data_IF_987549864037
#
_entry.id   IF_987549864037
#
_cell.length_a   1.000
_cell.length_b   1.000
_cell.length_c   1.000
_cell.angle_alpha   90.00
_cell.angle_beta   90.00
_cell.angle_gamma   90.00
#
_symmetry.space_group_name_H-M   'P 1'
#
loop_
_entity.id
_entity.type
_entity.pdbx_description
1 polymer ?
#
# COMPACT_ATOMS: atom_id res chain seq x y z
N UNK A 1 -14.34 -25.00 -35.85
CA UNK A 1 -14.44 -24.58 -33.63
C UNK A 1 -15.79 -25.29 -33.34
N UNK A 2 -15.86 -25.04 -31.91
CA UNK A 2 -16.78 -26.09 -31.21
C UNK A 2 -17.50 -25.24 -30.55
N UNK A 3 -18.68 -24.74 -29.86
CA UNK A 3 -19.05 -23.90 -29.15
C UNK A 3 -17.92 -23.49 -28.12
N UNK A 4 -17.69 -24.63 -27.14
CA UNK A 4 -16.87 -24.42 -26.19
C UNK A 4 -15.44 -23.80 -26.52
N UNK A 5 -14.93 -23.77 -27.41
CA UNK A 5 -13.80 -23.00 -28.34
C UNK A 5 -14.23 -21.47 -28.55
N UNK A 6 -15.38 -21.40 -28.50
CA UNK A 6 -16.02 -20.14 -28.90
C UNK A 6 -16.27 -19.31 -28.21
N UNK A 7 -16.79 -19.79 -26.83
CA UNK A 7 -17.55 -19.20 -25.56
C UNK A 7 -16.43 -18.49 -24.72
N UNK A 8 -15.20 -19.21 -24.80
CA UNK A 8 -13.68 -17.59 -24.08
C UNK A 8 -14.02 -16.71 -24.84
N UNK A 9 -14.00 -16.96 -26.17
CA UNK A 9 -13.48 -15.62 -27.51
C UNK A 9 -15.18 -14.60 -27.27
N UNK A 10 -16.18 -15.22 -27.25
CA UNK A 10 -17.63 -14.15 -26.81
C UNK A 10 -17.76 -13.57 -25.66
N UNK A 11 -17.11 -14.40 -24.87
CA UNK A 11 -17.21 -13.73 -23.14
C UNK A 11 -15.57 -11.91 -23.54
N UNK A 12 -15.08 -12.83 -23.95
CA UNK A 12 -13.82 -11.50 -24.28
C UNK A 12 -14.10 -10.80 -24.74
N UNK A 13 -15.09 -10.84 -26.09
CA UNK A 13 -14.80 -9.51 -27.09
C UNK A 13 -15.88 -8.65 -26.72
N UNK A 14 -15.18 -7.71 -26.88
CA UNK A 14 -16.14 -6.04 -26.67
C UNK A 14 -17.12 -5.64 -27.77
N UNK A 15 -17.16 -6.21 -28.60
CA UNK A 15 -17.72 -6.08 -30.03
C UNK A 15 -18.19 -7.59 -31.07
N UNK A 16 -19.05 -7.62 -31.52
CA UNK A 16 -18.83 -8.56 -32.49
C UNK A 16 -18.02 -8.71 -33.74
N UNK A 17 -18.03 -7.25 -34.53
CA UNK A 17 -16.61 -6.93 -34.65
C UNK A 17 -15.19 -7.36 -34.27
N UNK A 18 -15.10 -7.32 -33.33
CA UNK A 18 -13.81 -7.61 -32.99
C UNK A 18 -13.51 -9.12 -32.69
N UNK A 19 -14.36 -10.05 -32.69
CA UNK A 19 -14.10 -11.67 -33.33
C UNK A 19 -13.26 -11.89 -34.21
N UNK A 20 -12.35 -13.07 -33.65
CA UNK A 20 -11.72 -13.66 -35.18
C UNK A 20 -12.57 -14.53 -36.25
N UNK A 21 -12.30 -13.98 -37.57
CA UNK A 21 -13.07 -14.98 -38.64
C UNK A 21 -13.61 -16.04 -37.78
N UNK A 22 -12.48 -16.83 -37.48
CA UNK A 22 -13.34 -18.54 -37.42
C UNK A 22 -14.47 -18.14 -36.55
N UNK A 23 -14.79 -17.68 -35.36
CA UNK A 23 -15.69 -16.96 -34.38
C UNK A 23 -17.10 -17.00 -35.19
N UNK A 24 -16.76 -16.01 -36.17
CA UNK A 24 -17.29 -15.37 -37.00
C UNK A 24 -18.39 -15.80 -37.52
N UNK A 25 -17.35 -17.30 -38.62
CA UNK A 25 -17.57 -18.31 -39.28
C UNK A 25 -18.59 -18.91 -38.63
N UNK A 26 -18.30 -19.87 -37.52
CA UNK A 26 -18.99 -20.34 -36.29
C UNK A 26 -20.16 -19.89 -35.89
N UNK A 27 -20.38 -18.76 -35.54
CA UNK A 27 -21.52 -18.20 -35.03
C UNK A 27 -22.81 -17.76 -36.27
N UNK A 28 -22.41 -18.16 -37.79
CA UNK A 28 -23.17 -17.88 -38.99
C UNK A 28 -23.41 -19.21 -39.49
N UNK A 29 -22.75 -20.21 -38.13
CA UNK A 29 -23.95 -21.91 -38.70
C UNK A 29 -24.45 -22.59 -37.45
N UNK A 30 -23.66 -22.15 -36.01
CA UNK A 30 -24.26 -22.38 -35.31
C UNK A 30 -25.28 -21.46 -34.22
N UNK A 31 -26.85 -21.61 -34.39
CA UNK A 31 -28.12 -21.36 -33.05
C UNK A 31 -27.59 -21.18 -31.82
N UNK A 32 -26.97 -22.01 -31.34
CA UNK A 32 -26.93 -22.00 -29.95
C UNK A 32 -25.90 -20.35 -29.38
N UNK A 33 -24.98 -20.34 -30.26
CA UNK A 33 -23.63 -19.34 -30.14
C UNK A 33 -24.50 -17.66 -30.21
N UNK A 34 -25.25 -17.91 -31.27
CA UNK A 34 -25.85 -16.16 -31.68
C UNK A 34 -26.36 -16.25 -30.69
N UNK A 35 -27.53 -17.63 -30.06
CA UNK A 35 -28.43 -17.05 -28.79
C UNK A 35 -27.15 -16.61 -27.52
N UNK A 36 -26.20 -16.67 -27.62
CA UNK A 36 -25.53 -16.89 -26.49
C UNK A 36 -24.85 -15.15 -26.86
N UNK A 37 -24.68 -14.64 -27.96
CA UNK A 37 -24.24 -13.39 -28.26
C UNK A 37 -25.67 -12.72 -27.73
N UNK A 38 -26.78 -12.82 -28.37
CA UNK A 38 -28.53 -12.21 -27.74
C UNK A 38 -28.54 -12.02 -26.53
N UNK A 39 -27.56 -13.00 -25.59
CA UNK A 39 -28.01 -12.50 -24.07
C UNK A 39 -27.02 -11.76 -23.54
N UNK A 40 -25.75 -11.81 -23.87
CA UNK A 40 -24.54 -10.89 -23.90
C UNK A 40 -25.01 -9.54 -23.76
N UNK A 41 -25.40 -9.17 -25.23
CA UNK A 41 -25.94 -8.07 -25.62
C UNK A 41 -27.05 -7.48 -24.46
N UNK A 42 -28.14 -8.09 -24.33
CA UNK A 42 -29.44 -7.29 -23.28
C UNK A 42 -28.69 -7.63 -22.14
N UNK A 43 -27.93 -8.23 -21.64
CA UNK A 43 -27.13 -8.17 -19.98
C UNK A 43 -26.36 -6.86 -20.41
N UNK A 44 -25.13 -6.38 -21.65
CA UNK A 44 -24.52 -5.11 -21.37
C UNK A 44 -25.57 -4.11 -21.46
N UNK A 45 -26.75 -4.00 -22.69
CA UNK A 45 -27.96 -2.72 -22.33
C UNK A 45 -28.59 -2.90 -21.16
N UNK A 46 -28.83 -3.99 -20.66
CA UNK A 46 -29.40 -4.24 -18.99
C UNK A 46 -28.34 -3.50 -18.11
N UNK A 47 -27.09 -3.77 -17.98
CA UNK A 47 -26.23 -2.89 -16.99
C UNK A 47 -25.89 -1.18 -17.58
N UNK A 48 -25.90 -1.29 -18.62
CA UNK A 48 -25.78 0.52 -19.44
C UNK A 48 -27.02 1.07 -18.19
N UNK A 49 -28.15 0.55 -18.78
CA UNK A 49 -29.67 1.31 -18.01
C UNK A 49 -29.56 1.58 -16.16
N UNK A 50 -28.71 0.23 -15.53
CA UNK A 50 -28.65 -0.01 -14.47
C UNK A 50 -27.49 1.19 -13.61
N UNK A 51 -26.77 1.40 -14.61
CA UNK A 51 -25.42 2.54 -14.25
C UNK A 51 -26.03 3.58 -13.87
N UNK A 52 -26.15 4.36 -13.02
CA UNK A 52 -26.45 6.20 -13.28
C UNK A 52 -25.51 6.63 -14.30
N UNK A 53 -26.27 7.95 -14.62
CA UNK A 53 -25.55 9.00 -15.52
C UNK A 53 -24.39 9.13 -15.33
N UNK A 54 -23.04 8.36 -15.40
CA UNK A 54 -22.03 8.47 -15.26
C UNK A 54 -21.49 9.91 -15.98
N UNK A 55 -20.89 11.21 -14.94
CA UNK A 55 -21.03 12.30 -16.27
C UNK A 55 -19.98 11.80 -17.17
N UNK A 56 -20.52 12.50 -18.42
CA UNK A 56 -20.08 11.79 -19.96
C UNK A 56 -18.80 11.90 -20.15
N UNK A 57 -18.02 12.68 -19.36
CA UNK A 57 -16.53 13.01 -19.38
C UNK A 57 -15.93 11.47 -18.63
N UNK A 58 -16.50 10.39 -17.84
CA UNK A 58 -16.06 9.33 -16.74
C UNK A 58 -16.35 8.41 -18.15
N UNK A 59 -17.66 8.64 -18.31
CA UNK A 59 -18.33 7.02 -19.62
C UNK A 59 -16.81 7.55 -20.66
N UNK A 60 -16.58 8.64 -20.93
CA UNK A 60 -15.74 8.59 -22.54
C UNK A 60 -13.96 8.22 -21.98
N UNK A 61 -13.68 8.39 -20.56
CA UNK A 61 -12.49 7.97 -20.07
C UNK A 61 -12.74 6.38 -20.24
N UNK A 62 -13.85 5.86 -19.53
CA UNK A 62 -13.47 4.64 -19.61
C UNK A 62 -13.69 3.63 -20.83
N UNK A 63 -14.71 4.31 -22.01
CA UNK A 63 -14.56 3.58 -23.32
C UNK A 63 -12.96 3.97 -23.79
N UNK A 64 -12.54 4.84 -23.40
CA UNK A 64 -10.99 5.06 -23.73
C UNK A 64 -10.20 4.03 -23.37
N UNK A 65 -9.81 4.10 -21.93
CA UNK A 65 -9.10 3.29 -21.12
C UNK A 65 -9.48 1.75 -22.02
N UNK A 66 -10.88 1.50 -21.72
CA UNK A 66 -10.84 0.39 -22.58
C UNK A 66 -10.58 -0.03 -24.12
N UNK A 67 -10.72 0.82 -24.80
CA UNK A 67 -9.87 1.01 -26.21
C UNK A 67 -8.85 0.38 -26.49
N UNK A 68 -7.72 0.94 -25.18
CA UNK A 68 -6.51 0.98 -25.34
C UNK A 68 -5.64 -0.68 -24.72
N UNK A 69 -6.83 -1.21 -23.87
CA UNK A 69 -6.43 -2.15 -23.68
C UNK A 69 -6.54 -3.20 -24.74
N UNK A 70 -5.56 -3.91 -24.77
CA UNK A 70 -5.55 -4.70 -25.91
C UNK A 70 -6.70 -6.13 -25.30
N UNK A 71 -7.33 -6.71 -26.35
CA UNK A 71 -7.88 -8.27 -26.19
C UNK A 71 -6.84 -8.83 -25.95
N UNK A 72 -6.46 -9.60 -24.76
CA UNK A 72 -5.68 -10.99 -24.82
C UNK A 72 -6.34 -12.38 -25.21
N UNK A 73 -5.81 -12.70 -26.37
CA UNK A 73 -6.70 -13.74 -26.95
C UNK A 73 -6.22 -14.61 -25.51
N UNK A 74 -7.76 -15.59 -25.33
CA UNK A 74 -7.93 -17.07 -24.83
C UNK A 74 -6.60 -17.88 -24.87
N UNK A 75 -6.00 -17.70 -24.02
CA UNK A 75 -4.72 -19.01 -24.41
C UNK A 75 -5.19 -20.30 -24.35
N UNK A 76 -5.45 -20.52 -25.86
CA UNK A 76 -5.75 -22.22 -26.47
C UNK A 76 -5.37 -22.79 -25.37
N UNK A 77 -5.97 -23.42 -24.59
CA UNK A 77 -5.47 -24.27 -23.54
C UNK A 77 -5.42 -25.94 -23.84
N UNK A 78 -3.84 -25.49 -24.62
CA UNK A 78 -3.57 -26.68 -25.63
C UNK A 78 -3.90 -27.92 -24.71
N UNK A 79 -5.14 -28.81 -25.25
CA UNK A 79 -5.43 -29.60 -24.09
C UNK A 79 -4.57 -30.55 -23.63
N UNK A 80 -4.63 -30.52 -22.41
CA UNK A 80 -4.25 -31.07 -21.55
C UNK A 80 -4.63 -32.87 -21.09
N UNK A 81 -3.50 -33.57 -21.69
CA UNK A 81 -4.64 -34.95 -21.81
C UNK A 81 -4.80 -35.35 -20.40
N UNK A 82 -6.25 -35.73 -20.77
CA UNK A 82 -6.79 -36.45 -19.38
C UNK A 82 -6.27 -37.36 -18.93
N UNK A 83 -5.38 -37.82 -18.25
CA UNK A 83 -4.45 -38.40 -17.74
C UNK A 83 -4.90 -38.81 -16.48
N UNK A 84 -5.11 -40.03 -16.03
CA UNK A 84 -5.65 -41.39 -15.18
C UNK A 84 -4.99 -40.88 -13.91
N UNK A 85 -5.74 -40.77 -12.53
CA UNK A 85 -5.42 -40.19 -11.40
C UNK A 85 -4.91 -41.00 -10.36
N UNK A 86 -4.38 -42.05 -10.87
CA UNK A 86 -4.36 -43.36 -10.36
C UNK A 86 -2.58 -43.36 -9.78
N UNK A 87 -1.74 -43.04 -10.09
CA UNK A 87 -0.22 -43.42 -10.64
C UNK A 87 0.29 -42.37 -10.10
N UNK A 88 0.26 -41.15 -9.79
CA UNK A 88 1.42 -39.86 -9.70
C UNK A 88 1.47 -39.54 -7.98
N UNK A 89 0.93 -40.16 -6.98
CA UNK A 89 1.46 -39.49 -5.83
C UNK A 89 2.76 -40.08 -5.51
N UNK A 90 3.45 -41.48 -6.22
CA UNK A 90 4.77 -41.89 -5.83
C UNK A 90 6.28 -40.51 -6.59
N UNK A 91 5.40 -40.37 -7.44
CA UNK A 91 6.82 -39.26 -8.33
C UNK A 91 6.86 -38.24 -7.86
N UNK A 92 5.98 -37.38 -7.48
CA UNK A 92 6.17 -35.94 -6.90
C UNK A 92 7.19 -36.15 -5.85
N UNK A 93 7.05 -37.02 -4.71
CA UNK A 93 8.06 -36.94 -3.62
C UNK A 93 9.51 -36.88 -3.96
N UNK A 94 9.55 -38.09 -5.25
CA UNK A 94 11.16 -37.55 -5.67
C UNK A 94 11.67 -36.75 -6.55
N UNK A 95 10.71 -36.01 -7.17
CA UNK A 95 11.33 -34.70 -7.77
C UNK A 95 11.34 -33.85 -6.71
N UNK A 96 10.64 -33.96 -6.38
CA UNK A 96 10.71 -32.56 -4.33
C UNK A 96 11.89 -33.12 -3.69
N UNK A 97 12.58 -34.26 -3.44
CA UNK A 97 13.68 -34.52 -3.32
C UNK A 97 15.14 -34.51 -4.36
N UNK A 98 15.10 -34.74 -5.57
CA UNK A 98 15.75 -34.34 -6.11
C UNK A 98 16.14 -32.49 -6.52
N UNK A 99 14.99 -32.42 -6.35
CA UNK A 99 15.02 -30.30 -6.80
C UNK A 99 15.58 -29.73 -5.71
N UNK A 100 15.02 -30.28 -3.77
CA UNK A 100 15.74 -29.92 -3.06
C UNK A 100 17.29 -30.21 -2.94
N UNK A 101 17.73 -31.09 -3.29
CA UNK A 101 19.40 -31.76 -3.44
C UNK A 101 20.10 -31.10 -4.30
N UNK A 102 19.31 -31.03 -5.75
CA UNK A 102 19.68 -30.27 -6.40
C UNK A 102 20.13 -29.23 -6.38
N UNK A 103 19.11 -27.96 -5.84
CA UNK A 103 19.40 -26.77 -4.92
C UNK A 103 20.46 -26.50 -3.91
N UNK A 104 20.59 -27.47 -3.06
CA UNK A 104 21.88 -27.41 -2.40
C UNK A 104 23.06 -27.73 -2.64
N UNK A 105 22.88 -28.37 -3.37
CA UNK A 105 24.07 -28.59 -4.33
C UNK A 105 24.87 -27.69 -5.29
N UNK A 106 23.91 -27.19 -5.41
CA UNK A 106 23.68 -25.76 -6.39
C UNK A 106 24.48 -24.33 -5.55
N UNK A 107 24.26 -24.19 -4.68
CA UNK A 107 24.95 -23.41 -3.75
C UNK A 107 25.97 -23.47 -2.97
N UNK A 108 26.46 -24.74 -3.26
CA UNK A 108 27.96 -25.22 -2.55
C UNK A 108 28.86 -24.84 -3.66
N UNK A 109 28.88 -24.48 -4.89
CA UNK A 109 29.63 -24.88 -6.44
C UNK A 109 29.48 -23.72 -7.16
N UNK A 110 28.58 -22.66 -6.62
CA UNK A 110 28.47 -21.67 -7.87
C UNK A 110 29.52 -20.51 -7.32
N UNK A 111 30.13 -20.39 -8.48
CA UNK A 111 31.73 -19.74 -8.58
C UNK A 111 31.20 -17.97 -8.29
N UNK A 112 31.79 -17.29 -7.59
CA UNK A 112 31.61 -15.78 -7.28
C UNK A 112 31.28 -14.91 -8.80
N UNK A 113 30.11 -14.67 -9.14
CA UNK A 113 29.98 -13.54 -10.06
C UNK A 113 31.09 -12.83 -10.03
N UNK A 114 32.43 -12.59 -11.26
CA UNK A 114 32.88 -12.02 -11.71
C UNK A 114 31.99 -10.57 -11.99
N UNK A 115 32.35 -9.62 -11.45
CA UNK A 115 31.65 -7.85 -12.11
C UNK A 115 32.39 -8.09 -13.49
N UNK A 116 32.16 -7.50 -14.82
CA UNK A 116 32.39 -6.78 -15.80
C UNK A 116 32.87 -5.64 -15.49
N UNK A 117 33.93 -5.50 -15.64
CA UNK A 117 34.13 -3.71 -15.55
C UNK A 117 33.66 -3.40 -16.58
N UNK A 118 33.27 -1.52 -16.19
CA UNK A 118 32.45 -1.17 -17.10
C UNK A 118 33.55 -0.52 -18.40
N UNK A 119 32.51 -1.31 -19.61
CA UNK A 119 33.49 -0.60 -20.64
C UNK A 119 33.03 1.05 -21.04
N UNK A 120 33.86 1.65 -21.57
CA UNK A 120 34.04 2.98 -21.90
C UNK A 120 32.67 3.06 -22.94
N UNK A 121 31.87 3.63 -22.42
CA UNK A 121 30.70 4.36 -23.65
C UNK A 121 30.73 5.04 -24.51
N UNK A 122 30.74 4.94 -25.64
CA UNK A 122 31.06 5.14 -27.00
C UNK A 122 30.21 6.54 -26.93
N UNK A 123 30.36 7.89 -27.27
CA UNK A 123 29.22 8.64 -27.08
C UNK A 123 28.65 9.05 -28.03
N UNK A 124 27.36 8.71 -28.58
CA UNK A 124 26.47 8.53 -29.76
C UNK A 124 26.07 10.03 -29.74
N UNK A 125 25.78 10.62 -30.91
CA UNK A 125 25.53 12.48 -30.91
C UNK A 125 24.23 12.02 -30.40
N UNK A 126 23.76 12.93 -29.59
CA UNK A 126 22.37 13.55 -29.02
C UNK A 126 21.12 13.40 -29.99
N UNK A 127 20.43 12.64 -29.78
CA UNK A 127 19.49 12.32 -30.67
C UNK A 127 18.17 13.03 -30.35
N UNK A 128 17.38 13.73 -31.17
CA UNK A 128 16.36 15.26 -30.59
C UNK A 128 15.80 14.32 -29.47
N UNK A 129 15.19 14.27 -28.38
CA UNK A 129 14.32 13.92 -27.52
C UNK A 129 12.89 14.00 -27.72
N UNK A 130 12.39 13.10 -28.18
CA UNK A 130 10.61 13.02 -28.44
C UNK A 130 9.66 13.75 -27.17
N UNK A 131 8.84 14.94 -27.59
CA UNK A 131 8.01 15.45 -26.59
C UNK A 131 7.32 14.15 -25.79
N UNK A 132 8.30 14.46 -24.77
CA UNK A 132 7.89 13.42 -23.10
C UNK A 132 5.76 13.22 -23.24
N UNK A 133 5.65 12.10 -23.33
CA UNK A 133 4.41 11.61 -23.64
C UNK A 133 3.78 12.05 -22.54
N UNK A 134 2.57 13.20 -22.77
CA UNK A 134 1.42 13.37 -21.53
C UNK A 134 1.28 12.18 -20.59
N UNK A 135 1.35 12.33 -19.82
CA UNK A 135 1.02 10.80 -18.85
C UNK A 135 -0.26 11.08 -18.89
N UNK A 136 -1.23 10.43 -19.06
CA UNK A 136 -2.75 9.80 -19.10
C UNK A 136 -3.25 10.60 -17.46
N UNK A 137 -4.04 11.37 -17.28
CA UNK A 137 -4.51 12.19 -16.25
C UNK A 137 -5.29 11.24 -15.41
N UNK A 138 -4.63 10.50 -14.40
CA UNK A 138 -4.53 9.30 -13.42
C UNK A 138 -5.83 9.89 -12.59
N UNK A 139 -6.89 9.57 -12.99
CA UNK A 139 -8.42 9.76 -12.53
C UNK A 139 -8.31 10.15 -10.79
N UNK A 140 -8.55 11.63 -10.54
CA UNK A 140 -8.43 11.94 -8.64
C UNK A 140 -8.66 10.34 -7.78
N UNK A 141 -7.92 9.99 -7.22
CA UNK A 141 -8.04 8.79 -6.06
C UNK A 141 -8.98 9.44 -5.37
N UNK A 142 -10.03 8.50 -4.76
CA UNK A 142 -10.66 9.91 -3.76
C UNK A 142 -9.93 10.03 -2.86
N UNK A 143 -10.35 11.33 -2.10
CA UNK A 143 -9.54 12.15 -1.63
C UNK A 143 -9.20 11.43 -0.09
N UNK A 144 -7.97 11.22 0.34
CA UNK A 144 -8.38 11.18 1.33
C UNK A 144 -9.14 11.31 2.95
N UNK A 145 -9.94 10.44 3.88
CA UNK A 145 -10.47 11.41 4.63
C UNK A 145 -9.96 12.50 5.67
N UNK A 146 -10.39 14.10 5.96
CA UNK A 146 -9.38 14.88 6.35
C UNK A 146 -9.52 14.05 7.90
N UNK A 147 -8.02 14.33 8.36
CA UNK A 147 -7.50 14.45 9.53
C UNK A 147 -7.37 12.47 9.90
N UNK A 148 -8.05 11.45 9.11
CA UNK A 148 -7.90 9.99 9.42
C UNK A 148 -6.43 9.54 9.00
N UNK A 149 -6.05 10.10 7.72
CA UNK A 149 -4.66 9.92 7.75
C UNK A 149 -3.67 10.33 8.75
N UNK A 150 -3.69 11.55 9.37
CA UNK A 150 -3.11 12.08 10.53
C UNK A 150 -3.50 11.04 11.88
N UNK A 151 -4.44 10.57 11.94
CA UNK A 151 -4.60 9.92 13.22
C UNK A 151 -4.08 8.81 12.86
N UNK A 152 -3.96 7.76 11.64
CA UNK A 152 -3.37 6.94 11.44
C UNK A 152 -2.22 7.01 11.59
N UNK A 153 -1.27 8.11 10.77
CA UNK A 153 0.24 8.29 11.24
C UNK A 153 0.65 8.18 12.42
N UNK A 154 -0.03 8.81 13.43
CA UNK A 154 -0.38 8.76 14.79
C UNK A 154 0.08 7.46 15.42
N UNK A 155 -0.77 6.27 15.53
CA UNK A 155 -0.85 5.35 15.76
C UNK A 155 0.46 4.24 14.90
N UNK A 156 0.46 4.50 13.76
CA UNK A 156 1.96 4.13 13.69
C UNK A 156 3.12 4.35 14.16
N UNK A 157 3.32 5.74 14.76
CA UNK A 157 4.25 5.99 15.52
C UNK A 157 4.42 5.32 16.53
N UNK A 158 3.57 5.28 17.36
CA UNK A 158 3.28 4.49 18.88
C UNK A 158 3.68 2.90 18.52
N UNK A 159 3.17 2.27 17.21
CA UNK A 159 3.34 1.11 16.92
C UNK A 159 5.11 0.86 16.91
N UNK A 160 5.43 1.92 15.88
CA UNK A 160 6.83 2.00 15.58
C UNK A 160 8.04 2.08 16.87
N UNK A 161 7.32 2.58 17.60
CA UNK A 161 8.41 3.05 19.49
C UNK A 161 7.85 2.28 20.46
N UNK A 162 6.52 1.74 20.35
CA UNK A 162 6.26 1.31 21.74
C UNK A 162 6.50 0.11 21.83
N UNK A 163 7.14 -0.81 22.77
CA UNK A 163 6.66 -2.36 23.56
C UNK A 163 5.53 -3.11 23.11
N UNK A 164 5.69 -4.43 22.74
CA UNK A 164 4.48 -5.48 22.31
C UNK A 164 3.36 -5.49 23.35
N UNK A 165 3.20 -5.07 24.42
CA UNK A 165 2.25 -4.58 25.49
C UNK A 165 1.40 -3.64 24.84
N UNK A 166 2.24 -2.01 24.52
CA UNK A 166 1.35 -1.49 23.95
C UNK A 166 0.90 -1.26 23.10
N UNK A 167 1.28 -1.79 21.83
CA UNK A 167 0.95 -1.99 20.45
C UNK A 167 -0.55 -2.75 20.14
N UNK A 168 -1.06 -3.46 20.83
CA UNK A 168 -2.19 -4.06 21.31
C UNK A 168 -3.27 -3.10 20.96
N UNK A 169 -3.28 -2.14 22.53
CA UNK A 169 -4.02 -0.92 22.80
C UNK A 169 -3.91 -0.03 21.28
N UNK A 170 -3.09 0.39 20.46
CA UNK A 170 -2.85 1.11 19.70
C UNK A 170 -3.69 0.62 18.70
N UNK A 171 -3.26 -0.55 18.23
CA UNK A 171 -3.74 -1.32 17.16
C UNK A 171 -5.20 -1.34 17.26
N UNK A 172 -5.97 -1.59 18.33
CA UNK A 172 -7.32 -1.85 18.70
C UNK A 172 -7.93 -0.16 18.11
N UNK A 173 -7.02 1.08 18.86
CA UNK A 173 -7.46 2.06 18.80
C UNK A 173 -7.30 2.75 16.82
N UNK A 174 -6.53 1.96 16.77
CA UNK A 174 -6.35 2.37 15.14
C UNK A 174 -7.61 1.40 14.49
N UNK A 175 -8.29 0.39 14.85
CA UNK A 175 -9.33 -0.55 14.22
C UNK A 175 -10.83 0.74 14.64
N UNK A 176 -11.04 1.06 15.50
CA UNK A 176 -11.69 2.01 16.15
C UNK A 176 -12.25 2.97 15.33
N UNK A 177 -10.87 3.93 14.67
CA UNK A 177 -10.44 5.26 13.99
C UNK A 177 -11.20 4.58 12.71
N UNK A 178 -10.52 3.55 12.41
CA UNK A 178 -10.73 2.82 10.71
C UNK A 178 -12.69 2.69 11.04
N UNK A 179 -13.28 1.68 11.50
CA UNK A 179 -14.60 1.76 11.83
C UNK A 179 -15.78 3.20 12.19
N UNK A 180 -14.80 4.04 12.69
CA UNK A 180 -15.68 5.09 13.31
C UNK A 180 -16.11 6.05 11.58
N UNK A 181 -14.61 5.70 11.14
CA UNK A 181 -14.89 6.56 9.63
C UNK A 181 -15.90 5.84 8.60
N UNK A 182 -15.32 4.23 8.65
CA UNK A 182 -16.59 3.69 7.82
C UNK A 182 -18.06 4.24 8.60
N UNK A 183 -18.43 4.10 9.44
CA UNK A 183 -19.72 4.78 9.70
C UNK A 183 -20.29 5.95 9.20
N UNK A 184 -19.44 6.59 9.52
CA UNK A 184 -19.48 8.37 9.35
C UNK A 184 -19.66 8.29 8.15
N UNK A 185 -18.90 7.68 7.08
CA UNK A 185 -18.95 7.75 5.37
C UNK A 185 -20.37 6.84 5.17
N UNK A 186 -20.96 6.03 5.56
CA UNK A 186 -21.94 5.15 5.19
C UNK A 186 -23.18 6.33 5.76
N UNK A 187 -23.32 7.08 6.78
CA UNK A 187 -24.39 7.94 7.56
C UNK A 187 -24.25 9.58 6.15
N UNK A 188 -23.03 9.66 5.81
CA UNK A 188 -23.35 10.16 4.40
C UNK A 188 -23.36 10.37 3.17
N UNK A 189 -23.97 9.07 3.18
CA UNK A 189 -24.11 8.35 1.69
C UNK A 189 -23.27 7.90 0.83
N UNK A 190 -21.86 8.24 1.47
CA UNK A 190 -20.66 8.04 0.77
C UNK A 190 -20.12 6.36 0.78
N UNK A 191 -20.89 5.69 -0.25
CA UNK A 191 -20.69 4.16 -0.05
C UNK A 191 -19.60 3.74 -0.86
N UNK A 192 -19.01 4.26 -1.38
CA UNK A 192 -17.01 4.12 -2.86
C UNK A 192 -16.27 3.49 -1.54
N UNK A 193 -15.67 4.48 -0.48
CA UNK A 193 -15.17 4.18 0.38
C UNK A 193 -15.09 2.80 1.01
N UNK A 194 -16.10 2.46 1.59
CA UNK A 194 -16.41 1.41 2.52
C UNK A 194 -16.08 -0.05 2.37
N UNK A 195 -16.11 -1.01 0.94
CA UNK A 195 -15.34 -1.98 1.23
C UNK A 195 -13.82 -1.87 1.76
N UNK A 196 -13.10 -1.02 1.11
CA UNK A 196 -11.68 -0.82 1.52
C UNK A 196 -11.68 -0.53 3.10
N UNK A 197 -12.38 0.61 3.70
CA UNK A 197 -12.54 0.49 5.33
C UNK A 197 -13.01 -0.48 5.69
N UNK A 198 -13.96 -1.38 5.42
CA UNK A 198 -14.10 -2.79 5.88
C UNK A 198 -13.49 -3.70 5.90
N UNK A 199 -12.39 -3.62 5.07
CA UNK A 199 -11.27 -4.83 4.33
C UNK A 199 -10.19 -4.35 5.36
N UNK A 200 -9.82 -3.33 5.52
CA UNK A 200 -8.70 -2.27 6.08
C UNK A 200 -8.90 -2.43 7.70
N UNK A 201 -10.33 -2.48 8.48
CA UNK A 201 -10.61 -2.88 9.59
C UNK A 201 -10.04 -4.48 9.86
N UNK A 202 -11.07 -5.08 9.04
CA UNK A 202 -11.22 -6.73 9.33
C UNK A 202 -9.44 -6.87 9.62
N UNK A 203 -8.61 -6.54 8.66
CA UNK A 203 -7.05 -6.71 8.61
C UNK A 203 -6.40 -6.12 10.14
N UNK A 204 -6.75 -5.29 9.91
CA UNK A 204 -6.56 -4.56 11.15
C UNK A 204 -6.52 -5.64 12.91
N UNK A 205 -7.71 -6.19 12.96
CA UNK A 205 -8.20 -7.37 14.11
C UNK A 205 -7.73 -8.30 13.85
N UNK A 206 -7.04 -8.85 12.75
CA UNK A 206 -6.89 -10.40 12.16
C UNK A 206 -5.37 -10.64 12.33
N UNK A 207 -4.88 -9.70 11.71
CA UNK A 207 -3.24 -9.38 11.53
C UNK A 207 -2.72 -8.49 12.38
N UNK A 208 -3.36 -7.65 13.19
CA UNK A 208 -2.91 -6.88 13.70
C UNK A 208 -2.78 -7.24 15.08
N UNK A 209 -4.44 -7.02 16.08
CA UNK A 209 -5.01 -7.07 17.13
C UNK A 209 -4.25 -8.60 17.64
N UNK A 210 -5.09 -9.80 16.69
CA UNK A 210 -4.90 -11.50 17.15
C UNK A 210 -3.75 -11.60 16.80
N UNK A 211 -3.26 -11.09 15.96
CA UNK A 211 -1.46 -12.46 15.95
C UNK A 211 -0.44 -11.46 17.06
N UNK A 212 -0.46 -9.75 17.47
CA UNK A 212 0.29 -9.66 18.66
C UNK A 212 -0.48 -10.13 19.89
N UNK A 213 -1.73 -10.38 20.15
CA UNK A 213 -1.95 -10.88 21.19
C UNK A 213 -1.88 -12.26 21.57
N UNK A 214 -1.53 -13.30 20.16
CA UNK A 214 -1.17 -14.34 20.18
C UNK A 214 0.48 -14.50 20.47
N UNK A 215 1.14 -13.14 20.62
CA UNK A 215 2.65 -14.04 20.91
C UNK A 215 3.03 -12.87 22.47
N UNK A 216 1.80 -12.90 23.31
CA UNK A 216 2.22 -12.40 24.69
C UNK A 216 2.65 -14.09 25.53
N UNK A 217 2.55 -13.85 26.64
CA UNK A 217 2.76 -15.25 27.64
C UNK A 217 1.18 -15.24 28.36
N UNK A 218 0.90 -16.29 28.29
CA UNK A 218 -0.18 -16.70 28.81
C UNK A 218 -1.00 -16.08 29.79
N UNK A 219 -0.38 -16.00 30.72
CA UNK A 219 -1.33 -14.99 32.11
C UNK A 219 -1.95 -13.11 31.11
N UNK A 220 -0.77 -12.81 30.78
CA UNK A 220 -0.98 -11.50 29.83
C UNK A 220 -2.31 -11.79 28.83
N UNK A 221 -1.60 -12.96 28.23
CA UNK A 221 -2.75 -12.87 26.92
C UNK A 221 -4.46 -13.35 27.34
N UNK A 222 -4.91 -13.94 28.53
CA UNK A 222 -5.90 -14.40 29.08
C UNK A 222 -6.25 -13.30 29.26
N UNK A 223 -5.72 -11.88 30.69
CA UNK A 223 -6.58 -11.40 30.57
C UNK A 223 -6.83 -9.99 29.83
N UNK A 224 -6.01 -9.57 28.59
CA UNK A 224 -5.53 -8.67 27.75
C UNK A 224 -7.01 -9.35 26.56
N UNK A 225 -7.41 -10.94 26.30
CA UNK A 225 -7.88 -11.41 25.29
C UNK A 225 -9.34 -11.13 25.89
N UNK A 226 -10.04 -11.19 27.20
CA UNK A 226 -10.97 -10.92 28.04
C UNK A 226 -11.19 -9.75 27.75
N UNK A 227 -10.59 -8.72 27.80
CA UNK A 227 -10.73 -7.29 27.66
C UNK A 227 -10.96 -7.34 26.04
N UNK A 228 -10.31 -7.19 25.48
CA UNK A 228 -10.33 -6.89 23.77
C UNK A 228 -11.71 -7.77 23.09
N UNK A 229 -12.06 -9.01 23.84
CA UNK A 229 -13.21 -9.86 23.50
C UNK A 229 -14.48 -8.90 23.55
N UNK A 230 -14.56 -8.00 24.83
CA UNK A 230 -15.38 -7.31 25.22
C UNK A 230 -15.95 -6.14 24.69
N UNK A 231 -14.66 -5.40 24.19
CA UNK A 231 -14.71 -4.23 23.65
C UNK A 231 -14.87 -4.56 22.11
N UNK A 232 -14.78 -5.37 21.39
CA UNK A 232 -15.23 -6.24 20.24
C UNK A 232 -16.62 -6.74 20.15
N UNK A 233 -17.21 -7.22 21.45
CA UNK A 233 -18.76 -6.87 21.36
C UNK A 233 -19.45 -5.58 21.16
N UNK A 234 -19.36 -5.08 22.65
CA UNK A 234 -19.23 -4.01 21.83
C UNK A 234 -19.33 -3.19 20.76
N UNK A 235 -18.29 -2.95 20.45
CA UNK A 235 -17.69 -2.55 18.68
C UNK A 235 -19.08 -3.07 17.47
N UNK A 236 -19.34 -4.45 17.97
CA UNK A 236 -20.44 -5.25 16.71
C UNK A 236 -21.70 -4.74 17.31
N UNK A 237 -21.44 -4.43 18.38
CA UNK A 237 -23.47 -3.96 18.68
C UNK A 237 -23.48 -2.65 18.37
N UNK A 238 -22.49 -1.47 18.14
CA UNK A 238 -22.17 0.02 17.89
C UNK A 238 -22.62 0.19 16.09
N UNK A 239 -21.96 -0.93 15.53
CA UNK A 239 -22.03 -1.52 14.39
C UNK A 239 -23.84 -1.68 13.74
N UNK A 240 -24.07 -2.59 14.55
CA UNK A 240 -25.58 -3.20 14.40
C UNK A 240 -26.89 -2.02 14.69
N UNK A 241 -26.17 -1.24 16.08
CA UNK A 241 -27.17 -0.30 15.55
C UNK A 241 -27.02 0.91 14.65
N UNK A 242 -25.54 1.10 14.31
CA UNK A 242 -25.70 2.15 13.20
C UNK A 242 -26.48 1.77 11.68
N UNK A 243 -26.14 0.55 11.93
CA UNK A 243 -26.84 0.03 10.47
C UNK A 243 -28.53 -0.21 10.25
N UNK A 244 -29.07 -0.38 11.68
CA UNK A 244 -30.52 0.09 11.54
C UNK A 244 -31.11 1.32 11.16
N UNK A 245 -29.94 2.54 11.78
CA UNK A 245 -30.53 3.58 10.93
C UNK A 245 -30.40 4.10 9.82
N UNK A 246 -29.35 3.26 8.97
CA UNK A 246 -29.10 3.80 7.47
C UNK A 246 -29.64 3.32 6.30
N UNK A 247 -29.30 3.47 4.46
CA UNK A 247 -30.15 3.08 3.93
C UNK A 247 -30.11 1.38 3.96
N UNK A 248 -30.71 0.23 3.45
CA UNK A 248 -30.36 -1.31 2.99
C UNK A 248 -28.94 -1.67 3.10
N UNK A 249 -28.86 -0.93 1.61
CA UNK A 249 -27.24 -0.97 0.96
C UNK A 249 -26.29 -0.60 1.98
N UNK A 250 -26.38 0.33 2.55
CA UNK A 250 -24.98 0.72 3.27
C UNK A 250 -25.11 -0.03 4.68
N UNK A 251 -26.04 -0.74 5.13
CA UNK A 251 -26.10 -1.20 6.13
C UNK A 251 -25.68 -2.52 5.33
N UNK A 252 -26.10 -3.17 4.13
CA UNK A 252 -25.42 -4.51 3.95
C UNK A 252 -23.94 -4.35 3.95
N UNK A 253 -23.35 -3.13 3.07
CA UNK A 253 -22.09 -2.87 2.87
C UNK A 253 -20.73 -2.94 4.45
N UNK A 254 -21.82 -2.18 5.43
CA UNK A 254 -20.88 -2.38 6.60
C UNK A 254 -21.48 -3.82 7.81
N UNK A 255 -22.26 -4.86 7.43
CA UNK A 255 -22.40 -6.40 7.57
C UNK A 255 -21.07 -7.17 8.26
N UNK A 256 -20.26 -6.99 7.32
CA UNK A 256 -19.22 -7.72 7.29
C UNK A 256 -17.76 -6.89 8.60
N UNK A 257 -18.41 -6.08 8.94
CA UNK A 257 -17.32 -5.19 9.73
C UNK A 257 -17.98 -5.37 11.12
N UNK A 258 -19.47 -5.74 11.59
CA UNK A 258 -19.74 -6.44 13.02
C UNK A 258 -19.30 -7.78 12.79
N UNK A 259 -19.33 -8.26 11.73
CA UNK A 259 -19.24 -9.77 11.34
C UNK A 259 -17.13 -10.17 12.05
N UNK A 260 -16.30 -9.06 11.79
CA UNK A 260 -15.50 -9.34 11.98
C UNK A 260 -15.33 -9.00 13.61
N UNK A 261 -15.62 -8.12 13.92
CA UNK A 261 -15.43 -7.60 15.66
C UNK A 261 -16.27 -9.05 16.21
N UNK A 262 -17.04 -10.21 15.76
CA UNK A 262 -17.93 -11.00 16.25
C UNK A 262 -17.08 -12.20 16.26
N UNK A 263 -16.29 -12.59 15.19
CA UNK A 263 -15.23 -13.53 14.73
C UNK A 263 -14.13 -13.15 15.20
N UNK A 264 -13.56 -12.04 15.42
CA UNK A 264 -12.13 -11.75 16.41
C UNK A 264 -12.47 -12.19 17.71
N UNK A 265 -13.40 -11.44 18.28
CA UNK A 265 -13.60 -11.70 19.87
C UNK A 265 -14.26 -12.89 20.01
N UNK A 266 -14.59 -13.56 19.23
CA UNK A 266 -14.64 -15.37 19.77
C UNK A 266 -13.93 -15.53 19.50
N UNK A 267 -12.71 -15.77 18.95
CA UNK A 267 -11.30 -16.45 18.74
C UNK A 267 -10.60 -16.22 19.58
N UNK A 268 -10.75 -14.79 20.29
CA UNK A 268 -9.93 -14.22 21.43
C UNK A 268 -10.25 -15.37 22.53
N UNK A 269 -11.47 -15.14 22.49
CA UNK A 269 -12.21 -15.91 23.98
C UNK A 269 -11.81 -17.47 23.80
N UNK A 270 -11.41 -18.32 22.69
CA UNK A 270 -11.40 -19.94 22.21
C UNK A 270 -9.87 -20.14 22.20
N UNK A 271 -8.73 -18.80 22.25
CA UNK A 271 -8.01 -19.05 21.57
C UNK A 271 -7.62 -20.02 20.35
N UNK A 272 -8.77 -19.71 19.55
CA UNK A 272 -8.89 -20.10 18.48
C UNK A 272 -7.79 -19.56 17.28
N UNK A 273 -7.23 -20.28 16.15
CA UNK A 273 -6.51 -20.07 15.04
C UNK A 273 -7.64 -18.75 14.01
N UNK A 274 -7.02 -17.36 13.92
CA UNK A 274 -8.06 -17.04 12.88
C UNK A 274 -7.28 -17.20 11.33
N UNK A 275 -8.53 -17.16 10.42
CA UNK A 275 -8.29 -17.68 9.47
C UNK A 275 -7.96 -16.19 8.33
N UNK A 276 -6.45 -15.81 7.88
CA UNK A 276 -6.18 -15.11 7.70
C UNK A 276 -6.00 -14.95 6.32
N UNK A 277 -6.63 -13.67 5.15
CA UNK A 277 -6.33 -14.16 3.61
C UNK A 277 -4.77 -13.71 3.69
N UNK A 278 -3.94 -14.42 3.04
CA UNK A 278 -2.12 -14.10 2.74
C UNK A 278 -2.53 -13.12 1.72
N UNK A 279 -3.07 -12.54 0.88
CA UNK A 279 -2.93 -11.93 -0.32
C UNK A 279 -3.43 -10.39 0.24
N UNK A 280 -2.52 -9.25 0.85
CA UNK A 280 -2.83 -7.71 0.84
C UNK A 280 -2.91 -7.54 -0.58
N UNK A 281 -3.88 -6.89 -1.21
CA UNK A 281 -3.95 -6.22 -2.29
C UNK A 281 -3.07 -4.97 -2.36
N UNK A 282 -2.75 -4.71 -3.47
CA UNK A 282 -1.71 -3.61 -3.55
C UNK A 282 -2.49 -2.24 -2.83
N UNK A 283 -1.46 -1.88 -2.02
CA UNK A 283 -1.87 -0.61 -1.48
C UNK A 283 -2.25 0.64 -2.21
N UNK A 284 -3.60 1.19 -2.22
CA UNK A 284 -3.83 1.79 -3.65
C UNK A 284 -3.93 3.15 -2.80
N UNK A 285 -4.04 3.23 -1.51
CA UNK A 285 -4.09 4.69 -0.97
C UNK A 285 -3.03 5.34 0.27
N UNK A 286 -2.30 6.37 0.62
CA UNK A 286 -2.11 6.46 1.75
C UNK A 286 -2.37 5.70 2.97
N UNK A 287 -3.24 6.13 3.22
CA UNK A 287 -4.25 5.21 4.22
C UNK A 287 -3.62 3.17 4.42
N UNK A 288 -4.00 2.93 3.29
CA UNK A 288 -3.98 1.26 3.37
C UNK A 288 -2.08 0.89 3.23
N UNK A 289 -1.78 2.23 2.79
CA UNK A 289 0.13 1.56 2.51
C UNK A 289 0.65 1.99 4.70
N UNK A 290 0.04 2.89 5.02
CA UNK A 290 0.48 3.69 6.39
C UNK A 290 -0.14 2.13 7.47
N UNK A 291 -1.30 1.87 7.26
CA UNK A 291 -1.42 0.36 8.38
C UNK A 291 -1.20 -0.83 7.95
N UNK A 292 -0.62 -0.97 6.25
CA UNK A 292 0.24 -2.39 6.11
C UNK A 292 1.32 -2.48 6.20
N UNK A 293 2.27 -0.91 6.62
CA UNK A 293 3.57 -0.84 6.96
C UNK A 293 3.53 -0.92 8.92
N UNK A 294 2.56 -0.57 9.68
CA UNK A 294 2.21 -0.33 11.18
C UNK A 294 2.16 -1.76 11.41
N UNK A 295 1.63 -2.46 10.43
CA UNK A 295 1.42 -4.09 10.81
C UNK A 295 2.54 -4.87 10.72
N UNK A 296 3.57 -4.56 9.68
CA UNK A 296 4.67 -5.94 9.79
C UNK A 296 5.83 -4.74 10.68
N UNK A 297 5.96 -3.35 11.31
CA UNK A 297 6.48 -2.91 11.79
C UNK A 297 6.10 -3.52 13.24
N UNK A 298 4.62 -3.61 13.80
CA UNK A 298 4.19 -5.01 14.85
C UNK A 298 5.20 -5.94 14.69
N UNK A 299 5.26 -6.17 13.52
CA UNK A 299 5.18 -7.46 13.22
C UNK A 299 6.97 -8.18 13.69
N UNK A 300 7.53 -7.39 13.42
CA UNK A 300 8.80 -7.45 13.46
C UNK A 300 9.94 -7.72 14.77
N UNK A 301 10.24 -8.53 15.19
CA UNK A 301 10.45 -9.42 15.80
C UNK A 301 11.93 -8.99 16.75
N UNK A 302 12.99 -8.31 15.91
CA UNK A 302 14.30 -7.86 16.36
C UNK A 302 13.93 -6.44 15.50
N UNK A 303 15.03 -5.54 16.72
CA UNK A 303 15.70 -3.71 16.62
C UNK A 303 15.89 -3.10 15.21
N UNK A 304 16.29 -4.82 14.30
CA UNK A 304 17.03 -4.04 12.86
C UNK A 304 16.34 -4.17 11.67
N UNK A 305 14.93 -5.67 11.91
CA UNK A 305 14.01 -5.86 11.72
C UNK A 305 13.12 -4.39 11.70
N UNK A 306 12.86 -4.10 12.87
CA UNK A 306 11.81 -3.20 13.15
C UNK A 306 12.39 -1.89 12.95
N UNK A 307 13.90 -1.33 12.73
CA UNK A 307 13.97 -0.25 11.98
C UNK A 307 14.05 -0.35 10.42
N UNK A 308 14.60 -1.42 9.74
CA UNK A 308 13.88 -1.96 8.56
C UNK A 308 12.46 -1.19 8.09
N UNK A 309 11.74 -2.10 8.75
CA UNK A 309 10.31 -1.59 8.81
C UNK A 309 9.89 -0.18 8.85
N UNK A 310 10.41 0.33 9.45
CA UNK A 310 10.19 1.46 10.20
C UNK A 310 10.35 2.71 9.00
N UNK A 311 11.60 2.62 8.04
CA UNK A 311 11.84 2.90 6.84
C UNK A 311 11.26 3.10 5.74
N UNK A 312 10.23 1.88 5.71
CA UNK A 312 8.96 1.47 4.80
C UNK A 312 7.94 2.61 5.11
N UNK A 313 8.35 2.97 6.42
CA UNK A 313 6.82 3.79 7.03
C UNK A 313 6.87 4.70 6.75
N UNK A 314 8.00 5.45 7.07
CA UNK A 314 8.70 6.70 6.89
C UNK A 314 8.46 7.11 5.33
N UNK A 315 8.89 6.27 4.38
CA UNK A 315 8.69 6.32 2.85
C UNK A 315 7.28 6.88 2.62
N UNK A 316 6.28 5.52 3.19
CA UNK A 316 4.71 6.04 3.07
C UNK A 316 4.37 7.39 3.68
N UNK A 317 4.80 8.04 5.23
CA UNK A 317 4.97 9.08 5.31
C UNK A 317 4.52 10.36 4.70
N UNK A 318 5.99 9.93 4.07
CA UNK A 318 6.54 11.07 3.15
C UNK A 318 5.90 11.12 2.17
N UNK A 319 5.00 9.62 1.35
CA UNK A 319 4.45 10.03 0.31
C UNK A 319 2.95 10.51 0.85
N UNK A 320 2.08 10.45 1.96
CA UNK A 320 1.09 10.50 2.31
C UNK A 320 0.98 12.33 2.74
N UNK A 321 2.08 12.95 3.33
CA UNK A 321 2.15 14.30 3.33
C UNK A 321 2.85 15.16 1.69
N UNK A 322 2.98 14.23 0.96
CA UNK A 322 2.49 14.95 -0.57
C UNK A 322 1.81 15.21 -1.05
N UNK A 323 1.05 13.72 -1.14
CA UNK A 323 -0.67 13.59 -1.64
C UNK A 323 -1.43 14.73 -0.48
N UNK A 324 -1.17 15.16 0.40
CA UNK A 324 -1.83 15.91 1.63
C UNK A 324 -1.62 17.19 1.00
N UNK A 325 -0.54 17.51 0.84
CA UNK A 325 0.07 19.09 0.40
C UNK A 325 -0.60 19.44 -1.13
N UNK A 326 -0.83 18.23 -1.86
CA UNK A 326 -1.06 18.70 -3.32
C UNK A 326 -3.19 18.54 -3.06
N UNK A 327 -3.04 17.97 -2.23
CA UNK A 327 -5.36 18.20 -1.83
C UNK A 327 -5.22 19.25 -1.51
N UNK A 328 -4.21 20.68 -0.87
CA UNK A 328 -4.72 21.96 -0.16
C UNK A 328 -5.12 21.10 1.31
N UNK A 329 -4.35 20.43 2.01
CA UNK A 329 -4.12 19.82 3.51
C UNK A 329 -3.51 20.22 4.38
N UNK A 330 -2.96 21.12 4.70
CA UNK A 330 -1.53 21.64 5.05
C UNK A 330 -1.06 21.65 6.58
N UNK A 331 -2.19 21.45 7.04
CA UNK A 331 -2.50 21.21 8.40
C UNK A 331 -2.22 19.15 8.81
N UNK A 332 -3.01 18.54 7.86
CA UNK A 332 -2.91 17.14 8.19
C UNK A 332 -1.31 17.09 7.34
N UNK A 333 -0.68 17.65 6.83
CA UNK A 333 0.41 17.39 5.79
C UNK A 333 1.60 17.85 6.47
N UNK A 334 1.04 18.98 8.11
CA UNK A 334 2.25 18.92 8.85
C UNK A 334 2.25 17.78 10.14
N UNK A 335 0.86 17.57 10.40
CA UNK A 335 0.58 16.51 11.19
C UNK A 335 1.32 15.18 10.93
N UNK A 336 1.12 14.96 9.62
CA UNK A 336 1.77 13.50 9.50
C UNK A 336 3.29 13.61 9.19
N UNK A 337 3.82 15.06 9.03
CA UNK A 337 5.22 15.29 9.16
C UNK A 337 5.48 15.31 10.43
N UNK A 338 5.16 15.73 11.45
CA UNK A 338 5.50 15.69 12.56
C UNK A 338 5.30 13.97 12.95
N UNK A 339 4.89 12.84 12.93
CA UNK A 339 4.73 11.78 12.67
C UNK A 339 5.74 11.06 12.35
N UNK A 340 6.27 11.96 10.42
CA UNK A 340 7.28 10.79 10.20
C UNK A 340 8.88 11.39 11.12
N UNK A 341 8.47 12.32 11.80
CA UNK A 341 9.51 13.11 13.16
C UNK A 341 10.04 11.52 13.55
N UNK A 342 8.78 11.40 14.25
CA UNK A 342 8.74 10.60 15.90
C UNK A 342 9.11 9.20 14.68
N UNK A 343 8.73 8.59 13.73
CA UNK A 343 9.15 7.08 12.81
C UNK A 343 10.42 7.49 12.91
N UNK A 344 10.81 8.37 12.36
CA UNK A 344 12.63 8.18 12.22
C UNK A 344 13.41 8.31 13.69
N UNK A 345 13.04 9.09 14.50
CA UNK A 345 13.67 9.18 16.02
C UNK A 345 13.66 7.35 16.49
N UNK A 346 12.25 7.62 16.67
CA UNK A 346 12.10 6.41 17.87
C UNK A 346 11.76 4.85 17.12
N UNK A 347 11.23 5.47 15.84
CA UNK A 347 11.23 3.66 15.16
C UNK A 347 12.43 3.76 14.23
N UNK A 348 13.25 4.54 13.75
CA UNK A 348 14.88 3.72 12.96
C UNK A 348 15.72 4.35 13.93
N UNK A 349 16.39 5.53 14.12
CA UNK A 349 17.13 5.58 14.88
C UNK A 349 17.68 4.62 16.46
N UNK A 350 16.29 5.05 17.37
CA UNK A 350 16.46 4.41 18.69
C UNK A 350 16.74 2.97 18.25
N UNK A 351 15.91 2.64 17.57
CA UNK A 351 16.19 0.64 17.06
C UNK A 351 17.99 0.83 17.23
N UNK A 352 17.97 1.38 15.41
CA UNK A 352 19.42 0.97 15.20
C UNK A 352 20.23 1.18 16.40
N UNK A 353 20.29 1.99 17.65
CA UNK A 353 21.32 2.21 18.33
C UNK A 353 21.26 1.05 19.44
N UNK A 354 20.04 0.76 19.66
CA UNK A 354 20.08 -0.57 20.25
C UNK A 354 20.81 -1.84 19.22
N UNK A 355 20.61 -2.15 17.88
CA UNK A 355 21.34 -2.79 17.61
C UNK A 355 22.83 -2.56 17.99
N UNK A 356 23.28 -1.19 17.28
CA UNK A 356 24.67 -0.96 17.53
C UNK A 356 25.19 -1.47 19.45
N UNK A 357 24.56 -0.84 20.37
CA UNK A 357 24.86 -1.22 21.64
C UNK A 357 24.70 -3.16 22.06
N UNK A 358 23.75 -3.94 21.30
CA UNK A 358 24.49 -5.28 21.48
C UNK A 358 24.82 -5.74 20.72
N UNK A 359 25.77 -5.48 19.87
CA UNK A 359 26.97 -5.82 18.53
C UNK A 359 27.85 -5.25 18.85
N UNK A 360 28.98 -4.88 19.89
CA UNK A 360 30.03 -4.02 20.05
C UNK A 360 31.44 -4.45 18.88
N UNK A 361 30.82 -5.78 18.86
CA UNK A 361 32.08 -6.24 17.79
C UNK A 361 31.63 -5.77 15.89
N UNK A 362 30.70 -5.39 15.56
CA UNK A 362 30.04 -4.49 14.76
C UNK A 362 30.05 -5.61 13.31
N UNK A 363 29.62 -6.69 13.75
CA UNK A 363 28.60 -7.53 12.67
C UNK A 363 28.25 -7.07 12.07
N UNK A 364 26.89 -6.37 12.61
CA UNK A 364 25.71 -5.92 11.85
C UNK A 364 25.73 -4.42 11.20
N UNK A 365 27.15 -3.98 10.95
CA UNK A 365 27.94 -2.37 10.70
C UNK A 365 27.32 -2.25 9.15
N UNK A 366 26.79 -3.37 8.55
CA UNK A 366 26.80 -2.95 7.28
C UNK A 366 25.29 -2.97 6.74
N UNK A 367 24.30 -3.63 7.72
CA UNK A 367 23.23 -3.83 7.73
C UNK A 367 22.36 -2.39 8.14
N UNK A 368 22.90 -1.75 9.20
CA UNK A 368 22.69 -1.06 10.01
C UNK A 368 22.96 0.45 8.85
N UNK A 369 24.17 0.33 8.04
CA UNK A 369 24.49 1.81 7.59
C UNK A 369 23.56 1.63 6.03
N UNK A 370 23.29 0.26 5.69
CA UNK A 370 21.70 0.21 4.63
C UNK A 370 20.43 0.34 5.20
N UNK A 371 20.56 0.38 6.19
CA UNK A 371 18.83 1.23 7.22
C UNK A 371 19.18 2.44 6.88
N UNK A 372 20.37 3.43 7.60
CA UNK A 372 20.56 4.99 7.26
C UNK A 372 20.50 5.30 6.09
N UNK A 373 21.02 4.24 4.99
CA UNK A 373 20.76 4.92 3.81
C UNK A 373 19.40 4.75 3.50
N UNK A 374 18.52 4.00 3.76
CA UNK A 374 17.01 3.23 3.30
C UNK A 374 16.33 4.99 3.96
N UNK A 375 16.42 5.18 4.82
CA UNK A 375 15.89 6.27 5.96
C UNK A 375 16.07 7.96 5.33
N UNK A 376 17.56 7.92 4.87
CA UNK A 376 18.60 9.20 4.30
C UNK A 376 16.96 9.40 2.52
N UNK A 377 17.26 7.94 1.98
CA UNK A 377 16.78 8.66 0.73
C UNK A 377 14.78 8.40 1.16
N UNK A 378 14.02 8.09 2.01
CA UNK A 378 13.00 8.45 2.67
C UNK A 378 12.37 9.78 2.74
N UNK A 379 13.17 9.83 3.52
CA UNK A 379 13.55 11.84 3.40
C UNK A 379 13.75 13.00 2.44
N UNK A 380 14.42 12.29 1.39
CA UNK A 380 15.20 13.29 0.28
C UNK A 380 13.94 12.99 -0.75
N UNK A 381 12.86 12.38 -0.79
CA UNK A 381 11.37 12.57 -1.32
C UNK A 381 11.08 13.53 -1.16
N UNK A 382 11.15 14.48 0.47
CA UNK A 382 10.41 15.24 0.20
C UNK A 382 10.90 16.86 -0.04
N UNK A 383 11.93 16.56 0.00
CA UNK A 383 12.91 17.54 -0.64
C UNK A 383 12.56 17.84 -1.91
N UNK A 384 13.15 16.63 -2.74
CA UNK A 384 12.79 16.76 -4.14
C UNK A 384 11.01 16.90 -4.76
N UNK A 385 10.09 16.65 -3.80
CA UNK A 385 8.85 17.27 -3.98
C UNK A 385 8.86 18.71 -3.90
N UNK A 386 9.33 19.01 -2.21
CA UNK A 386 9.24 20.31 -2.48
C UNK A 386 9.83 21.53 -3.06
N UNK A 387 11.02 20.81 -4.30
CA UNK A 387 11.85 21.70 -4.90
C UNK A 387 10.87 22.01 -6.64
N UNK A 388 9.82 20.42 -6.59
CA UNK A 388 8.99 20.74 -7.80
C UNK A 388 7.40 21.19 -7.36
N UNK A 389 7.03 21.05 -5.92
CA UNK A 389 5.66 21.48 -5.38
C UNK A 389 5.07 22.77 -6.42
N UNK A 390 3.93 23.10 -6.80
CA UNK A 390 3.26 24.43 -7.01
C UNK A 390 2.66 24.68 -5.52
N UNK A 391 2.33 26.49 -5.62
CA UNK A 391 2.55 27.23 -4.77
C UNK A 391 1.42 26.94 -3.75
N UNK A 392 0.39 26.02 -3.97
CA UNK A 392 -0.67 25.42 -2.95
C UNK A 392 0.01 24.41 -2.28
N UNK A 393 1.24 23.42 -2.27
CA UNK A 393 1.68 22.46 -1.93
C UNK A 393 2.69 22.78 -0.93
N UNK A 394 3.58 24.00 -1.11
CA UNK A 394 4.55 24.23 -0.83
C UNK A 394 4.85 24.40 0.89
N UNK A 395 3.53 25.16 1.36
CA UNK A 395 3.20 25.41 2.68
C UNK A 395 3.06 24.03 3.54
N UNK A 396 2.29 22.93 2.79
CA UNK A 396 2.55 21.58 3.69
C UNK A 396 3.63 21.23 3.89
N UNK A 397 4.21 21.15 2.27
CA UNK A 397 5.45 20.27 2.42
C UNK A 397 6.76 20.82 3.31
N UNK A 398 6.79 22.31 3.42
CA UNK A 398 7.80 23.05 4.16
C UNK A 398 7.95 22.67 5.55
N UNK A 399 6.42 22.76 6.34
CA UNK A 399 5.81 22.27 7.62
C UNK A 399 5.92 21.22 8.07
N UNK A 400 6.18 20.08 7.07
CA UNK A 400 6.53 19.07 7.19
C UNK A 400 8.25 18.55 7.23
N UNK A 401 9.00 19.35 6.14
CA UNK A 401 10.03 18.84 6.40
C UNK A 401 10.53 19.52 7.58
N UNK A 402 10.30 20.45 8.00
CA UNK A 402 10.35 21.28 9.28
C UNK A 402 10.27 20.56 10.80
N UNK A 403 9.13 19.88 10.81
CA UNK A 403 8.71 19.27 11.73
C UNK A 403 9.53 17.80 11.64
N UNK A 404 10.07 17.15 10.31
CA UNK A 404 10.84 16.05 10.73
C UNK A 404 12.21 15.79 10.46
N UNK A 405 12.92 17.28 10.42
CA UNK A 405 14.41 17.85 10.51
C UNK A 405 14.83 16.85 11.97
N UNK A 406 14.42 16.89 12.71
CA UNK A 406 15.26 16.47 14.20
C UNK A 406 15.92 15.02 13.95
N UNK A 407 14.58 14.33 13.50
CA UNK A 407 14.74 12.75 13.61
C UNK A 407 15.39 12.39 12.47
N UNK A 408 15.37 13.27 11.23
CA UNK A 408 16.31 12.77 9.97
C UNK A 408 18.02 12.82 10.23
N UNK A 409 18.41 13.98 11.19
CA UNK A 409 19.50 13.69 11.81
C UNK A 409 19.73 12.37 12.64
N UNK A 410 19.16 11.96 12.95
CA UNK A 410 19.60 10.64 14.21
C UNK A 410 19.68 9.69 12.82
N UNK A 411 18.25 9.27 12.08
CA UNK A 411 18.38 8.06 11.62
C UNK A 411 19.40 7.69 10.60
N UNK A 412 19.59 9.16 10.16
CA UNK A 412 20.83 8.83 8.77
C UNK A 412 22.21 8.75 9.61
N UNK A 413 22.41 9.32 10.79
CA UNK A 413 23.94 8.99 11.21
C UNK A 413 24.44 10.44 10.76
N UNK A 414 23.88 11.33 9.86
CA UNK A 414 24.74 12.69 9.89
C UNK A 414 24.78 13.65 10.79
N UNK A 415 25.38 14.50 10.88
CA UNK A 415 25.14 15.22 11.57
C UNK A 415 24.15 16.31 10.84
N UNK A 416 23.49 16.92 11.67
CA UNK A 416 22.22 17.91 11.27
C UNK A 416 23.27 18.73 10.52
N UNK A 417 23.42 18.70 9.18
CA UNK A 417 24.28 19.97 8.35
C UNK A 417 23.65 20.86 8.57
N UNK A 418 24.76 22.01 8.89
CA UNK A 418 24.98 23.40 8.54
C UNK A 418 24.63 23.22 7.17
N UNK A 419 23.23 22.68 6.82
CA UNK A 419 22.79 22.50 5.78
C UNK A 419 22.68 24.47 4.93
N UNK A 420 23.53 24.49 4.14
CA UNK A 420 23.08 26.09 3.40
C UNK A 420 21.58 25.85 3.29
N UNK A 421 20.98 27.07 3.41
CA UNK A 421 19.44 27.33 3.53
C UNK A 421 19.03 26.69 2.52
N UNK A 422 18.20 25.86 2.39
CA UNK A 422 17.05 25.45 1.19
C UNK A 422 17.46 26.00 0.06
N UNK A 423 18.04 26.05 -1.30
CA UNK A 423 18.52 26.87 -2.25
C UNK A 423 17.65 27.54 -2.70
N UNK A 424 16.21 27.86 -2.87
CA UNK A 424 15.55 29.23 -3.26
C UNK A 424 15.29 29.91 -2.23
N UNK A 425 15.29 30.00 -1.10
CA UNK A 425 16.20 30.68 -0.08
C UNK A 425 17.24 31.26 0.04
N UNK A 426 18.00 31.18 -1.09
CA UNK A 426 18.87 32.08 -0.77
C UNK A 426 18.10 33.32 -1.03
N UNK A 427 18.65 34.32 0.31
CA UNK A 427 18.17 36.06 0.65
C UNK A 427 18.11 36.39 -0.40
N UNK A 428 16.87 37.12 -1.43
CA UNK A 428 17.10 38.34 -1.84
C UNK A 428 17.51 39.30 -1.25
N UNK A 429 18.50 39.48 -0.60
CA UNK A 429 19.49 40.02 0.20
C UNK A 429 19.74 41.10 -1.07
N UNK A 430 19.20 42.15 -1.33
CA UNK A 430 19.59 43.37 -2.13
C UNK A 430 20.55 43.78 -2.08
N UNK A 431 21.30 43.66 -2.92
CA UNK A 431 22.90 43.45 -2.63
C UNK A 431 23.55 44.61 -1.49
N UNK A 432 24.17 43.90 -0.86
CA UNK A 432 25.27 45.16 -0.01
C UNK A 432 26.13 45.36 -1.27
N UNK A 433 25.79 46.35 -1.27
CA UNK A 433 26.49 48.04 -2.59
C UNK A 433 27.90 47.75 -2.68
N UNK A 434 28.34 48.14 -3.66
CA UNK A 434 30.18 47.99 -4.18
C UNK A 434 30.79 48.20 -2.82
N UNK A 435 31.61 48.30 -2.29
CA UNK A 435 32.75 48.87 -1.49
C UNK A 435 33.45 49.95 -1.73
N UNK A 436 32.43 51.03 -1.09
CA UNK A 436 33.12 52.35 -1.38
C UNK A 436 34.57 52.83 -1.30
N UNK A 437 34.82 53.35 -3.01
CA UNK A 437 36.22 53.35 -2.92
C UNK A 437 36.22 54.82 -1.93
N UNK A 438 36.63 54.69 -0.98
CA UNK A 438 37.50 55.95 -0.44
C UNK A 438 38.73 56.51 -1.32
N UNK A 439 38.71 57.76 -1.98
CA UNK A 439 40.18 58.43 -2.55
C UNK A 439 40.91 58.80 -1.27
N UNK A 440 42.18 58.35 -1.13
CA UNK A 440 43.02 59.15 0.11
C UNK A 440 43.59 60.22 -1.03
N UNK A 441 43.19 61.67 -0.56
CA UNK A 441 44.42 63.09 -0.73
C UNK A 441 45.66 62.11 -0.66
#
# INVERSE_FOLDING_TARGET
MTCGTAEPWLLAARSPEALPGEVRQHLARCPECVALVGRLVRLHEATVRLTPAAAPAARARLDAALSLASQVAPEAEAGRPAARWGARLGAVAAVALLLAGGWWAGRATAPAPAVPAPRPAERRPAEPTPPAPELPAVAPSPSPPPGLVAKVASHCVSVAAGPSASQLDVLNGLAADVRAEALARAAAGDLEPLPRLVGLHDRVLKLGVAKQLARLPEPDRAALAARLSAALGGSADEVAAASGALAPVAAEMLSPLAASCREVGAALRTAAPLVVSPAWPAPATPLESLVAHALRTADADTPLARADESTHLAAALAHAVTVLSVAGRPDDAARVGGALDLVLDAGVAANLDRVEAADPAGKLRKEVAAVRERAGRATDVLERNLARAPPAARVGLERALAASAPGRGKATGKPAGKGNGPPWKKDDHPGKGPPGWSKKS
#
